data_IF_662052729616
#
_entry.id   IF_662052729616
#
_cell.length_a   1.000
_cell.length_b   1.000
_cell.length_c   1.000
_cell.angle_alpha   90.00
_cell.angle_beta   90.00
_cell.angle_gamma   90.00
#
_symmetry.space_group_name_H-M   'P 1'
#
loop_
_entity.id
_entity.type
_entity.pdbx_description
1 polymer ?
#
# COMPACT_ATOMS: atom_id res chain seq x y z
N UNK A 1 7.38 -6.81 6.12
CA UNK A 1 6.17 -6.92 5.12
C UNK A 1 5.79 -5.59 4.98
N UNK A 2 4.70 -5.86 3.95
CA UNK A 2 4.81 -4.40 3.32
C UNK A 2 3.00 -4.91 2.82
N UNK A 3 1.78 -3.50 2.51
CA UNK A 3 0.99 -3.78 1.79
C UNK A 3 1.02 -3.47 0.57
N UNK A 4 0.53 -4.33 -0.49
CA UNK A 4 0.58 -4.50 -1.65
C UNK A 4 -0.81 -4.01 -2.51
N UNK A 5 -1.26 -2.89 -2.97
CA UNK A 5 -2.10 -3.04 -3.70
C UNK A 5 -1.82 -3.23 -5.17
N UNK A 6 -2.75 -4.24 -5.54
CA UNK A 6 -2.92 -5.22 -6.73
C UNK A 6 -3.59 -4.46 -8.01
N UNK A 7 -3.13 -4.59 -9.37
CA UNK A 7 -3.88 -4.19 -10.58
C UNK A 7 -5.56 -4.35 -10.39
N UNK A 8 -5.94 -3.51 -10.75
CA UNK A 8 -7.44 -3.08 -10.65
C UNK A 8 -7.98 -2.64 -9.12
N UNK A 9 -7.20 -2.82 -7.83
CA UNK A 9 -7.38 -1.61 -6.78
C UNK A 9 -8.14 -0.59 -6.67
N UNK A 10 -8.52 -0.04 -6.45
CA UNK A 10 -8.88 0.83 -6.18
C UNK A 10 -8.65 2.12 -4.30
N UNK A 11 -8.05 2.80 -4.38
CA UNK A 11 -7.34 3.25 -3.21
C UNK A 11 -8.13 4.46 -2.85
N UNK A 12 -8.66 5.01 -1.71
CA UNK A 12 -9.15 5.70 -0.95
C UNK A 12 -9.28 7.26 -1.59
N UNK A 13 -8.15 7.60 -2.04
CA UNK A 13 -7.65 8.96 -2.67
C UNK A 13 -7.98 8.47 -3.67
N UNK A 14 -8.55 7.36 -4.83
CA UNK A 14 -9.07 7.77 -6.19
C UNK A 14 -8.32 7.28 -7.34
N UNK A 15 -7.19 6.77 -6.55
CA UNK A 15 -5.74 6.28 -7.64
C UNK A 15 -6.15 4.49 -7.97
N UNK A 16 -6.52 4.07 -9.28
CA UNK A 16 -6.65 3.25 -9.72
C UNK A 16 -5.55 2.63 -10.22
N UNK A 17 -5.35 1.29 -9.37
CA UNK A 17 -3.81 0.74 -9.99
C UNK A 17 -3.83 -0.03 -11.26
N UNK A 18 -2.93 0.38 -12.17
CA UNK A 18 -3.03 -0.03 -13.63
C UNK A 18 -1.47 -1.22 -13.84
N UNK A 19 -1.56 -1.97 -14.87
CA UNK A 19 -0.15 -2.58 -15.20
C UNK A 19 0.44 -0.89 -15.98
N UNK A 20 1.71 -0.83 -15.49
CA UNK A 20 2.33 0.18 -16.38
C UNK A 20 3.87 -0.06 -16.93
N UNK A 21 4.30 0.66 -17.46
CA UNK A 21 5.65 0.55 -17.31
C UNK A 21 6.38 1.56 -17.07
N UNK A 22 7.75 1.73 -15.91
CA UNK A 22 7.96 2.98 -15.21
C UNK A 22 9.25 2.82 -15.66
N UNK A 23 9.72 3.68 -16.13
CA UNK A 23 11.32 3.88 -16.27
C UNK A 23 11.62 2.70 -17.71
N UNK A 24 10.90 2.10 -18.03
CA UNK A 24 11.19 0.63 -19.21
C UNK A 24 10.97 -0.68 -18.47
N UNK A 25 10.69 -0.74 -16.85
CA UNK A 25 10.37 -1.91 -15.81
C UNK A 25 9.28 -1.98 -15.94
N UNK A 26 8.38 -3.09 -15.33
CA UNK A 26 7.09 -3.48 -15.40
C UNK A 26 6.80 -3.59 -14.26
N UNK A 27 5.68 -2.52 -13.93
CA UNK A 27 4.95 -2.58 -12.78
C UNK A 27 3.75 -3.13 -12.77
N UNK A 28 3.61 -4.07 -11.92
CA UNK A 28 2.21 -4.77 -11.78
C UNK A 28 1.60 -4.91 -10.55
N UNK A 29 1.88 -3.51 -9.81
CA UNK A 29 1.14 -2.94 -8.55
C UNK A 29 1.48 -1.86 -7.92
N UNK A 30 1.26 -1.32 -6.44
CA UNK A 30 1.85 -0.30 -5.75
C UNK A 30 2.36 -0.70 -4.51
N UNK A 31 3.23 -0.41 -3.71
CA UNK A 31 3.12 -0.26 -2.59
C UNK A 31 2.92 0.75 -1.50
N UNK A 32 1.80 0.31 -1.10
CA UNK A 32 1.16 1.32 -0.02
C UNK A 32 1.58 1.68 1.15
N UNK A 33 1.48 3.35 1.55
CA UNK A 33 1.89 4.19 2.43
C UNK A 33 0.49 4.19 3.31
N UNK A 34 0.99 4.72 4.74
CA UNK A 34 -0.17 4.55 5.82
C UNK A 34 -1.01 5.95 4.91
N UNK A 35 -0.16 6.80 4.56
CA UNK A 35 -1.20 7.92 3.80
C UNK A 35 -2.44 7.48 2.42
N UNK A 36 -1.70 6.79 2.09
CA UNK A 36 -2.47 6.42 0.72
C UNK A 36 -3.50 5.48 1.23
N UNK A 37 -3.76 4.93 2.20
CA UNK A 37 -4.63 3.84 2.87
C UNK A 37 -5.40 4.63 3.83
N UNK A 38 -5.45 5.95 3.63
CA UNK A 38 -6.25 6.70 4.91
C UNK A 38 -5.74 5.92 6.41
N UNK A 39 -4.62 5.61 6.93
CA UNK A 39 -4.49 5.32 8.11
C UNK A 39 -3.93 6.16 8.94
N UNK A 40 -5.04 7.21 9.43
CA UNK A 40 -5.37 8.30 10.14
C UNK A 40 -4.88 7.91 11.43
N UNK A 41 -5.42 6.87 11.88
CA UNK A 41 -5.66 6.48 13.56
C UNK A 41 -4.76 5.50 13.95
N UNK A 42 -3.97 4.73 13.63
CA UNK A 42 -3.38 3.52 13.93
C UNK A 42 -2.35 3.50 14.42
N UNK A 43 -2.32 4.30 15.43
CA UNK A 43 -0.43 4.40 16.46
C UNK A 43 -0.02 5.89 16.07
N UNK A 44 -0.38 6.39 17.15
CA UNK A 44 0.78 7.92 17.18
C UNK A 44 2.09 8.02 16.86
N UNK A 45 2.75 6.65 16.37
CA UNK A 45 4.27 7.04 16.09
C UNK A 45 4.86 6.85 14.32
N UNK A 46 3.46 6.67 13.46
CA UNK A 46 3.47 6.66 12.38
C UNK A 46 2.69 7.39 10.91
N UNK A 47 2.56 8.68 12.00
CA UNK A 47 1.69 9.78 11.03
C UNK A 47 2.45 10.38 10.38
N UNK A 48 3.98 10.76 11.13
CA UNK A 48 5.03 11.64 10.11
C UNK A 48 5.85 10.83 9.77
N UNK A 49 5.81 9.52 9.00
CA UNK A 49 7.07 8.85 8.63
C UNK A 49 6.26 8.77 6.71
N UNK A 50 7.23 9.46 6.23
CA UNK A 50 6.99 9.78 4.78
C UNK A 50 7.82 8.05 4.06
N UNK A 51 6.93 7.32 3.56
CA UNK A 51 7.45 5.88 2.99
C UNK A 51 6.50 4.84 2.95
N UNK A 52 6.92 3.39 2.23
CA UNK A 52 5.95 2.64 2.08
C UNK A 52 5.60 1.71 4.06
N UNK A 53 4.54 1.47 4.26
CA UNK A 53 3.91 0.74 5.01
C UNK A 53 4.84 0.09 5.43
N UNK A 54 5.06 -0.34 6.69
CA UNK A 54 5.79 -1.45 7.07
C UNK A 54 4.79 -2.45 8.40
N UNK A 55 4.20 -3.50 7.61
CA UNK A 55 4.12 -4.34 8.41
C UNK A 55 5.17 -5.28 9.18
N UNK A 56 4.47 -5.73 10.52
CA UNK A 56 4.90 -7.21 11.18
C UNK A 56 5.37 -7.77 10.53
N UNK A 57 6.60 -8.63 10.75
CA UNK A 57 7.00 -9.74 9.94
C UNK A 57 6.03 -10.79 10.15
N UNK A 58 4.96 -11.03 11.09
CA UNK A 58 4.12 -12.67 10.99
C UNK A 58 3.00 -11.71 10.06
N UNK A 59 2.76 -10.31 9.46
CA UNK A 59 1.40 -10.41 8.94
C UNK A 59 1.21 -11.74 7.90
N UNK A 60 0.13 -12.22 7.49
CA UNK A 60 -0.03 -13.15 6.95
C UNK A 60 -0.18 -12.44 5.42
N UNK A 61 0.83 -13.37 4.39
CA UNK A 61 1.10 -13.08 3.42
C UNK A 61 -0.39 -13.54 2.36
N UNK A 62 -0.93 -12.53 1.62
CA UNK A 62 -1.93 -12.79 0.58
C UNK A 62 -3.35 -12.24 0.81
N UNK A 63 -3.78 -12.45 2.71
CA UNK A 63 -4.95 -11.92 3.36
C UNK A 63 -5.10 -10.67 3.00
N UNK A 64 -6.12 -10.10 2.71
CA UNK A 64 -6.48 -8.90 2.36
C UNK A 64 -6.50 -8.06 3.78
N UNK A 65 -6.13 -6.52 3.78
CA UNK A 65 -5.39 -5.89 4.49
C UNK A 65 -6.83 -5.20 5.13
N UNK A 66 -7.89 -5.08 4.55
CA UNK A 66 -9.27 -4.33 5.36
C UNK A 66 -10.09 -5.80 6.02
N UNK A 67 -9.78 -6.83 5.41
CA UNK A 67 -10.65 -7.80 6.24
C UNK A 67 -10.70 -8.21 7.75
#
# INVERSE_FOLDING_TARGET
MVAVAKVGAVLPNGIEIKAVKLRGEESCGMLCSAKELELHSATSATEDKPGILELSQDAPIGKDFRA
#
